data_IF_098969083876
#
_entry.id   IF_098969083876
#
_cell.length_a   1.000
_cell.length_b   1.000
_cell.length_c   1.000
_cell.angle_alpha   90.00
_cell.angle_beta   90.00
_cell.angle_gamma   90.00
#
_symmetry.space_group_name_H-M   'P 1'
#
loop_
_entity.id
_entity.type
_entity.pdbx_description
1 polymer ?
#
# COMPACT_ATOMS: atom_id res chain seq x y z
N UNK A 1 0.52 -17.64 -22.40
CA UNK A 1 -0.52 -16.86 -21.57
C UNK A 1 0.45 -15.52 -21.15
N UNK A 2 -0.05 -14.55 -21.85
CA UNK A 2 0.68 -12.86 -21.43
C UNK A 2 0.77 -13.02 -19.75
N UNK A 3 1.79 -12.54 -19.30
CA UNK A 3 1.99 -12.24 -18.01
C UNK A 3 1.00 -11.63 -17.08
N UNK A 4 0.52 -10.38 -17.61
CA UNK A 4 -0.74 -10.14 -17.19
C UNK A 4 -1.93 -10.59 -17.29
N UNK A 5 -1.74 -11.88 -17.91
CA UNK A 5 -3.56 -12.96 -18.12
C UNK A 5 -3.23 -13.53 -16.75
N UNK A 6 -2.01 -13.99 -16.69
CA UNK A 6 -1.58 -14.73 -15.57
C UNK A 6 -1.70 -14.03 -14.43
N UNK A 7 -1.79 -13.03 -14.06
CA UNK A 7 -1.45 -12.12 -12.71
C UNK A 7 -3.25 -11.98 -12.45
N UNK A 8 -3.63 -11.68 -13.66
CA UNK A 8 -5.68 -11.20 -13.51
C UNK A 8 -6.11 -12.72 -13.27
N UNK A 9 -6.14 -13.55 -13.34
CA UNK A 9 -6.16 -14.85 -13.45
C UNK A 9 -6.03 -15.38 -11.57
N UNK A 10 -4.47 -15.04 -11.57
CA UNK A 10 -4.55 -15.51 -9.61
C UNK A 10 -4.92 -14.62 -9.27
N UNK A 11 -5.21 -13.22 -9.62
CA UNK A 11 -5.72 -12.51 -8.59
C UNK A 11 -7.21 -12.67 -8.17
N UNK A 12 -8.04 -12.99 -9.22
CA UNK A 12 -9.63 -13.50 -9.45
C UNK A 12 -9.70 -14.53 -8.33
N UNK A 13 -8.96 -15.56 -8.61
CA UNK A 13 -8.82 -16.74 -7.75
C UNK A 13 -8.34 -16.53 -5.87
N UNK A 14 -7.91 -15.66 -5.63
CA UNK A 14 -7.14 -15.19 -4.32
C UNK A 14 -8.45 -14.07 -3.99
N UNK A 15 -8.80 -13.62 -5.17
CA UNK A 15 -10.35 -12.52 -4.26
C UNK A 15 -11.37 -13.59 -3.78
N UNK A 16 -11.96 -14.86 -5.12
CA UNK A 16 -12.76 -15.74 -4.83
C UNK A 16 -12.57 -16.59 -3.28
N UNK A 17 -11.15 -17.05 -3.17
CA UNK A 17 -10.59 -18.07 -2.02
C UNK A 17 -10.66 -17.14 -0.47
N UNK A 18 -10.47 -15.39 -0.94
CA UNK A 18 -10.52 -15.16 0.83
C UNK A 18 -11.51 -14.48 0.70
N UNK A 19 -13.09 -14.61 -0.21
CA UNK A 19 -14.05 -13.69 -0.10
C UNK A 19 -14.76 -13.95 1.10
N UNK A 20 -14.65 -15.39 1.92
CA UNK A 20 -15.34 -15.80 2.50
C UNK A 20 -14.53 -16.32 4.42
N UNK A 21 -13.31 -15.47 3.86
CA UNK A 21 -12.81 -15.38 5.04
C UNK A 21 -13.55 -13.66 5.99
N UNK A 22 -13.00 -14.00 7.39
CA UNK A 22 -12.93 -12.64 8.15
C UNK A 22 -12.33 -11.56 7.71
N UNK A 23 -12.73 -10.59 8.36
CA UNK A 23 -11.79 -8.87 7.94
C UNK A 23 -10.52 -9.28 8.72
N UNK A 24 -10.38 -10.07 9.68
CA UNK A 24 -9.15 -10.03 10.34
C UNK A 24 -8.28 -10.85 9.74
N UNK A 25 -8.61 -12.25 8.88
CA UNK A 25 -7.82 -13.11 7.97
C UNK A 25 -7.63 -13.05 6.89
N UNK A 26 -8.27 -11.63 6.20
CA UNK A 26 -8.18 -11.10 4.87
C UNK A 26 -7.33 -9.73 5.27
N UNK A 27 -7.10 -9.30 6.59
CA UNK A 27 -5.68 -8.20 6.45
C UNK A 27 -4.64 -8.91 6.99
N UNK A 28 -4.56 -10.31 6.93
CA UNK A 28 -3.33 -10.99 7.19
C UNK A 28 -2.65 -11.69 5.91
N UNK A 29 -3.33 -11.35 4.62
CA UNK A 29 -3.30 -11.03 3.63
C UNK A 29 -3.12 -9.86 3.08
N UNK A 30 -3.09 -8.62 3.37
CA UNK A 30 -3.34 -7.42 2.58
C UNK A 30 -4.11 -7.38 1.67
N UNK A 31 -5.07 -8.24 2.15
CA UNK A 31 -6.04 -8.34 1.17
C UNK A 31 -6.23 -6.86 -0.08
N UNK A 32 -6.55 -5.47 0.36
CA UNK A 32 -7.03 -4.68 -0.60
C UNK A 32 -5.52 -4.19 -1.24
N UNK A 33 -3.86 -4.52 -0.90
CA UNK A 33 -3.27 -3.95 -1.00
C UNK A 33 -3.10 -5.07 -2.45
N UNK A 34 -3.20 -6.41 -2.18
CA UNK A 34 -2.85 -6.86 -3.56
C UNK A 34 -3.60 -6.70 -4.64
N UNK A 35 -5.05 -6.33 -4.40
CA UNK A 35 -5.98 -6.58 -5.44
C UNK A 35 -5.68 -5.01 -6.21
N UNK A 36 -5.57 -3.87 -5.23
CA UNK A 36 -4.83 -2.35 -5.56
C UNK A 36 -3.49 -2.76 -6.80
N UNK A 37 -2.73 -3.45 -6.15
CA UNK A 37 -1.30 -3.42 -6.92
C UNK A 37 -1.45 -4.49 -8.26
N UNK A 38 -2.40 -5.98 -7.88
CA UNK A 38 -2.73 -6.49 -9.12
C UNK A 38 -2.58 -5.62 -10.13
N UNK A 39 -4.55 -4.55 -10.49
CA UNK A 39 -4.90 -4.25 -11.14
C UNK A 39 -3.57 -2.95 -11.75
N UNK A 40 -2.79 -2.40 -11.15
CA UNK A 40 -1.90 -1.51 -11.53
C UNK A 40 -0.52 -1.83 -12.31
N UNK A 41 0.05 -2.49 -12.17
CA UNK A 41 1.15 -3.35 -12.01
C UNK A 41 0.83 -4.04 -13.59
N UNK A 42 -0.01 -4.74 -13.98
CA UNK A 42 -0.29 -5.13 -15.36
C UNK A 42 -0.06 -4.09 -16.54
N UNK A 43 -0.44 -2.71 -15.84
CA UNK A 43 -0.81 -1.65 -16.86
C UNK A 43 1.22 -0.86 -16.85
N UNK A 44 2.17 -1.37 -16.43
CA UNK A 44 3.21 -1.15 -16.85
C UNK A 44 3.88 -2.06 -17.57
N UNK A 45 4.75 -1.64 -18.21
CA UNK A 45 5.65 -2.87 -19.19
C UNK A 45 7.21 -2.13 -19.67
N UNK A 46 7.76 -1.39 -18.75
CA UNK A 46 8.98 -1.05 -18.38
C UNK A 46 9.84 -2.80 -17.70
N UNK A 47 11.22 -2.61 -18.23
CA UNK A 47 12.19 -3.66 -17.33
C UNK A 47 11.89 -3.52 -16.49
N UNK A 48 11.57 -2.93 -15.56
CA UNK A 48 11.77 -3.00 -13.66
C UNK A 48 10.38 -3.60 -13.11
N UNK A 49 8.72 -2.98 -14.13
CA UNK A 49 7.88 -3.80 -14.16
C UNK A 49 7.62 -5.26 -14.11
N UNK A 50 8.41 -5.50 -15.12
CA UNK A 50 8.71 -6.73 -16.12
C UNK A 50 8.95 -7.93 -14.61
N UNK A 51 10.22 -7.70 -14.11
CA UNK A 51 10.74 -8.42 -13.24
C UNK A 51 9.62 -8.46 -11.61
N UNK A 52 9.00 -7.36 -11.27
CA UNK A 52 8.27 -7.14 -10.74
C UNK A 52 6.93 -7.82 -10.61
N UNK A 53 6.66 -8.24 -11.93
CA UNK A 53 5.16 -9.25 -12.32
C UNK A 53 5.66 -10.36 -12.04
N UNK A 54 6.85 -10.69 -12.35
CA UNK A 54 7.55 -12.54 -11.80
C UNK A 54 7.14 -12.69 -10.09
N UNK A 55 7.87 -11.61 -9.89
CA UNK A 55 7.70 -11.50 -8.00
C UNK A 55 6.66 -11.57 -7.56
N UNK A 56 5.34 -11.32 -8.11
CA UNK A 56 3.77 -11.05 -7.98
C UNK A 56 3.20 -12.74 -8.23
N UNK A 57 3.94 -13.37 -9.56
CA UNK A 57 3.52 -14.22 -9.71
C UNK A 57 3.97 -14.97 -8.66
N UNK A 58 5.24 -15.14 -8.33
CA UNK A 58 5.26 -16.26 -6.95
C UNK A 58 4.59 -15.81 -5.70
N UNK A 59 4.31 -14.61 -5.61
CA UNK A 59 3.67 -14.57 -4.37
C UNK A 59 2.39 -14.79 -4.56
N UNK A 60 1.45 -15.62 -5.20
CA UNK A 60 0.36 -15.97 -5.57
C UNK A 60 0.68 -17.63 -5.73
N UNK A 61 1.52 -17.90 -6.13
CA UNK A 61 2.53 -19.40 -6.06
C UNK A 61 2.70 -19.47 -4.30
N UNK A 62 3.18 -18.78 -3.95
CA UNK A 62 3.30 -19.19 -2.46
C UNK A 62 2.05 -19.00 -1.67
N UNK A 63 1.08 -18.00 -1.56
CA UNK A 63 -0.22 -18.21 -1.09
C UNK A 63 -0.83 -19.49 -1.63
N UNK A 64 -1.09 -19.96 -2.25
CA UNK A 64 -1.61 -21.30 -3.02
C UNK A 64 -0.88 -22.40 -2.25
N UNK A 65 0.30 -22.66 -2.19
CA UNK A 65 1.07 -23.89 -1.36
C UNK A 65 0.74 -23.54 -0.18
N UNK A 66 0.35 -22.51 0.44
CA UNK A 66 0.04 -22.72 1.77
C UNK A 66 -1.60 -22.32 1.93
N UNK A 67 -2.45 -23.00 0.75
CA UNK A 67 -3.77 -23.35 0.78
C UNK A 67 -4.09 -21.98 1.83
N UNK A 68 -3.65 -20.96 1.36
CA UNK A 68 -4.13 -19.59 1.72
C UNK A 68 -4.70 -19.63 3.89
N UNK A 69 -3.62 -20.23 3.89
CA UNK A 69 -3.28 -19.92 5.47
C UNK A 69 -2.13 -19.21 6.24
N UNK A 70 -2.10 -18.05 6.51
CA UNK A 70 -1.32 -17.30 7.60
C UNK A 70 -1.59 -17.26 8.93
N UNK A 71 -1.22 -17.81 9.99
CA UNK A 71 -1.64 -18.15 11.01
C UNK A 71 -1.13 -16.66 11.78
N UNK A 72 0.24 -16.14 11.46
CA UNK A 72 0.68 -15.13 12.67
C UNK A 72 1.23 -13.81 11.76
N UNK A 73 0.50 -12.85 12.69
CA UNK A 73 1.13 -11.46 12.15
C UNK A 73 3.02 -11.93 11.37
N UNK A 74 3.39 -12.14 11.97
CA UNK A 74 4.75 -12.63 11.95
C UNK A 74 4.96 -12.96 10.84
N UNK A 75 4.75 -13.77 9.80
CA UNK A 75 4.25 -14.35 8.80
C UNK A 75 3.65 -13.59 7.70
N UNK A 76 2.79 -12.77 8.32
CA UNK A 76 1.90 -12.10 7.13
C UNK A 76 2.82 -10.85 6.45
N UNK A 77 4.14 -10.28 7.52
CA UNK A 77 4.45 -9.19 7.67
C UNK A 77 6.06 -9.79 7.20
N UNK A 78 6.26 -11.13 6.91
CA UNK A 78 7.45 -11.47 5.85
C UNK A 78 7.28 -11.95 4.81
N UNK A 79 6.05 -11.66 4.30
CA UNK A 79 5.32 -12.21 3.32
C UNK A 79 5.23 -10.77 2.03
N UNK A 80 5.02 -10.11 3.01
CA UNK A 80 4.88 -8.30 2.95
C UNK A 80 5.92 -7.69 2.23
N UNK A 81 7.00 -7.93 3.11
CA UNK A 81 8.35 -7.38 3.50
C UNK A 81 8.80 -8.02 1.64
N UNK A 82 9.02 -9.15 1.69
CA UNK A 82 9.43 -10.41 0.25
C UNK A 82 8.79 -10.19 -0.80
N UNK A 83 7.62 -9.78 -0.89
CA UNK A 83 6.49 -10.11 -2.43
C UNK A 83 5.96 -8.27 -2.95
N UNK A 84 5.43 -7.82 -1.48
CA UNK A 84 3.94 -6.71 -1.79
C UNK A 84 5.03 -5.71 -1.94
N UNK A 85 5.92 -5.27 -0.63
CA UNK A 85 6.58 -3.92 -0.37
C UNK A 85 7.38 -3.68 -1.52
N UNK A 86 8.19 -4.63 -2.31
CA UNK A 86 8.93 -4.02 -3.78
C UNK A 86 7.87 -3.04 -4.62
N UNK A 87 6.64 -3.92 -5.31
CA UNK A 87 5.63 -3.69 -5.98
C UNK A 87 5.18 -2.47 -5.52
N UNK A 88 4.64 -2.03 -4.55
CA UNK A 88 4.42 -0.85 -3.77
C UNK A 88 5.13 0.04 -3.68
N UNK A 89 6.28 0.00 -3.55
CA UNK A 89 7.73 1.21 -3.80
C UNK A 89 7.51 1.54 -4.99
N UNK A 90 7.60 0.81 -6.14
CA UNK A 90 7.52 0.92 -7.40
C UNK A 90 6.46 1.48 -7.76
N UNK A 91 5.57 1.48 -7.80
CA UNK A 91 3.64 2.26 -7.83
C UNK A 91 3.74 3.54 -6.66
N UNK A 92 4.21 3.74 -5.52
CA UNK A 92 4.73 4.78 -5.20
C UNK A 92 5.19 6.31 -6.29
N UNK A 93 6.56 5.43 -6.70
CA UNK A 93 7.31 6.15 -7.53
C UNK A 93 6.71 6.63 -8.89
N UNK A 94 6.11 5.79 -9.34
CA UNK A 94 5.38 5.50 -10.54
C UNK A 94 4.00 6.59 -10.59
N UNK A 95 3.14 5.83 -9.86
CA UNK A 95 2.10 6.12 -9.62
C UNK A 95 1.54 6.67 -8.66
N UNK A 96 2.31 7.98 -7.38
CA UNK A 96 1.85 8.32 -6.47
C UNK A 96 0.97 7.38 -5.90
N UNK A 97 1.17 6.02 -5.57
CA UNK A 97 0.77 5.06 -4.61
C UNK A 97 0.69 5.51 -3.13
N UNK A 98 -0.70 6.08 -2.37
CA UNK A 98 -0.66 6.51 -1.04
C UNK A 98 -0.65 5.15 -0.50
N UNK A 99 0.01 5.14 1.10
CA UNK A 99 0.43 4.71 1.71
C UNK A 99 -0.26 4.93 3.48
N UNK A 100 -0.41 4.26 4.57
CA UNK A 100 -1.10 5.07 5.49
C UNK A 100 0.15 6.26 6.42
N UNK A 101 1.88 5.77 6.43
CA UNK A 101 2.60 6.63 6.65
C UNK A 101 2.67 8.11 5.95
N UNK A 102 1.99 8.17 4.96
CA UNK A 102 2.23 9.47 4.09
C UNK A 102 1.44 10.03 5.30
N UNK A 103 0.50 10.29 5.74
CA UNK A 103 0.05 10.75 6.96
C UNK A 103 1.14 11.40 7.70
N UNK A 104 1.65 10.27 8.33
CA UNK A 104 2.14 10.66 9.36
C UNK A 104 3.30 11.25 9.20
N UNK A 105 4.05 11.23 8.02
CA UNK A 105 5.23 11.91 7.34
C UNK A 105 4.86 13.72 7.03
N UNK A 106 3.19 13.68 7.18
CA UNK A 106 3.09 14.89 6.56
C UNK A 106 2.62 15.97 7.62
N UNK A 107 2.14 14.92 8.56
CA UNK A 107 1.75 15.31 9.86
C UNK A 107 3.04 15.74 10.84
N UNK A 108 4.67 15.02 11.03
CA UNK A 108 5.49 15.14 11.48
C UNK A 108 6.14 16.40 10.85
N UNK A 109 6.22 16.69 9.79
CA UNK A 109 6.44 17.58 8.56
C UNK A 109 5.62 18.81 9.55
N UNK A 110 4.78 19.25 9.30
CA UNK A 110 3.71 19.84 9.97
C UNK A 110 4.47 20.61 11.52
N UNK A 111 4.73 19.02 12.00
CA UNK A 111 4.97 19.51 13.38
C UNK A 111 6.31 20.24 13.88
N UNK A 112 7.55 19.63 12.88
CA UNK A 112 8.71 20.22 12.59
C UNK A 112 8.52 21.94 11.70
N UNK A 113 7.89 22.09 11.28
CA UNK A 113 7.60 23.42 10.58
C UNK A 113 6.75 24.22 11.83
N UNK A 114 5.73 24.04 12.62
CA UNK A 114 5.48 24.32 13.06
C UNK A 114 6.00 24.71 14.85
N UNK A 115 7.42 24.11 14.81
CA UNK A 115 8.17 24.13 15.88
C UNK A 115 9.45 25.51 15.55
N UNK A 116 9.83 25.39 14.15
CA UNK A 116 10.58 26.05 13.62
C UNK A 116 9.75 27.82 13.30
N UNK A 117 8.55 27.56 13.29
CA UNK A 117 7.80 29.22 13.05
C UNK A 117 7.75 29.41 14.42
N UNK A 118 7.48 28.46 15.16
CA UNK A 118 7.08 28.96 17.47
C UNK A 118 8.72 29.86 17.57
N UNK A 119 9.71 29.24 17.53
CA UNK A 119 10.83 29.41 17.59
C UNK A 119 11.41 31.03 17.41
N UNK A 120 11.14 31.32 15.60
CA UNK A 120 10.84 32.71 15.28
C UNK A 120 9.71 33.79 15.57
N UNK A 121 8.81 33.13 15.76
CA UNK A 121 7.31 34.52 15.62
C UNK A 121 6.77 35.19 17.12
N UNK A 122 7.27 34.24 18.14
CA UNK A 122 6.99 34.72 19.79
C UNK A 122 5.58 34.32 19.57
N UNK A 123 5.59 34.92 20.56
CA UNK A 123 3.83 34.57 21.38
C UNK A 123 2.88 34.18 20.78
N UNK A 124 2.28 34.95 19.36
CA UNK A 124 1.35 34.77 18.94
C UNK A 124 1.17 33.70 17.61
N UNK A 125 2.56 32.67 17.71
CA UNK A 125 2.30 31.71 16.83
C UNK A 125 1.13 30.80 17.08
N UNK A 126 0.70 30.02 16.06
CA UNK A 126 -0.72 29.02 16.13
C UNK A 126 -0.10 27.73 15.01
N UNK A 127 -0.30 26.51 15.62
CA UNK A 127 0.07 25.43 15.24
C UNK A 127 -0.87 24.86 13.98
N UNK A 128 -0.23 26.24 12.70
CA UNK A 128 -1.83 25.63 11.75
C UNK A 128 -0.93 24.41 10.73
N UNK A 129 0.63 24.48 10.50
CA UNK A 129 0.83 23.37 9.30
C UNK A 129 0.61 22.32 9.64
N UNK A 130 0.21 21.68 11.28
CA UNK A 130 0.25 20.67 11.36
C UNK A 130 -1.48 20.31 11.48
N UNK A 131 -2.33 20.88 11.28
CA UNK A 131 -3.75 21.32 10.83
C UNK A 131 -3.53 21.10 9.03
N UNK A 132 -2.92 21.40 8.75
CA UNK A 132 -3.51 21.93 7.53
C UNK A 132 -2.63 20.31 6.58
N UNK A 133 -1.97 19.55 7.34
CA UNK A 133 -0.94 19.00 6.35
C UNK A 133 -1.96 17.44 7.14
N UNK A 134 -2.37 17.12 8.44
CA UNK A 134 -3.46 16.29 8.24
C UNK A 134 -4.73 16.88 7.62
N UNK A 135 -5.05 17.68 6.71
CA UNK A 135 -6.31 17.93 6.25
C UNK A 135 -6.57 17.90 4.83
N UNK A 136 -4.93 18.03 4.59
CA UNK A 136 -3.93 17.61 3.41
C UNK A 136 -3.65 15.98 3.04
N UNK A 137 -3.52 15.65 4.16
CA UNK A 137 -3.00 13.99 4.10
C UNK A 137 -4.14 13.28 3.87
N UNK A 138 -5.16 13.48 5.04
CA UNK A 138 -6.80 12.92 4.62
C UNK A 138 -7.38 12.94 3.56
N UNK A 139 -7.31 14.25 2.67
CA UNK A 139 -8.03 14.89 1.52
C UNK A 139 -7.42 13.13 0.43
N UNK A 140 -5.75 13.44 0.56
CA UNK A 140 -4.95 12.68 -0.48
C UNK A 140 -5.71 10.93 -0.09
N UNK A 141 -5.32 10.80 0.60
CA UNK A 141 -5.60 9.79 0.97
C UNK A 141 -7.29 8.67 0.79
N UNK A 142 -8.11 10.12 0.85
CA UNK A 142 -9.69 9.35 0.32
C UNK A 142 -9.43 9.64 -1.18
N UNK A 143 -9.01 10.36 -1.86
CA UNK A 143 -8.68 10.37 -3.38
C UNK A 143 -7.71 9.15 -3.88
N UNK A 144 -6.83 8.60 -3.17
CA UNK A 144 -6.60 7.27 -3.16
C UNK A 144 -7.00 6.03 -3.04
N UNK A 145 -7.99 6.01 -2.25
CA UNK A 145 -8.84 4.90 -1.85
C UNK A 145 -10.15 4.56 -3.08
N UNK A 146 -10.58 5.88 -3.43
CA UNK A 146 -11.61 6.09 -4.49
C UNK A 146 -10.68 5.50 -5.60
N UNK A 147 -9.50 6.21 -5.76
CA UNK A 147 -9.02 5.95 -7.15
C UNK A 147 -7.80 4.52 -7.16
N UNK A 148 -8.16 3.86 -6.65
CA UNK A 148 -7.40 2.27 -6.08
C UNK A 148 -6.06 2.11 -6.44
N UNK A 149 -5.31 3.40 -5.98
CA UNK A 149 -3.97 4.03 -5.74
C UNK A 149 -3.46 3.97 -4.06
N UNK A 150 -3.98 2.85 -3.45
CA UNK A 150 -3.98 2.89 -1.83
C UNK A 150 -3.51 1.55 -1.48
N UNK A 151 -2.00 1.60 -0.57
CA UNK A 151 -1.51 0.50 -0.11
C UNK A 151 -1.92 0.98 1.50
N UNK A 152 -2.57 -0.67 1.80
CA UNK A 152 -2.83 -0.61 3.74
C UNK A 152 -1.17 -1.11 3.74
N UNK A 153 -0.27 -0.30 4.24
CA UNK A 153 0.77 -1.18 4.59
C UNK A 153 0.91 -1.65 6.35
N UNK A 154 0.10 -1.04 6.92
CA UNK A 154 -0.16 -1.89 8.51
C UNK A 154 -2.06 -1.93 8.50
N UNK A 155 -2.38 -3.06 8.88
CA UNK A 155 -3.56 -2.37 9.96
C UNK A 155 -3.46 -3.46 11.13
#
# INVERSE_FOLDING_TARGET
MEINEIIIRKTDEFREKLAVKTIPEKNLFHYNSILNISSRIILHNDSKAKSLKEIWIKFFDEIDERNYIIEQKLESSKIHNIYILPLEQYLIRKEQFVTNSDIHLLVISGIILDFILFYFLDQYYYPIFILLFLVLGLYRRKQAKINGKYAAMFW
#
